data_IF_178558467651
#
_entry.id   IF_178558467651
#
_cell.length_a   1.000
_cell.length_b   1.000
_cell.length_c   1.000
_cell.angle_alpha   90.00
_cell.angle_beta   90.00
_cell.angle_gamma   90.00
#
_symmetry.space_group_name_H-M   'P 1'
#
loop_
_entity.id
_entity.type
_entity.pdbx_description
1 polymer ?
#
# COMPACT_ATOMS: atom_id res chain seq x y z
N UNK A 1 -25.12 31.00 -25.74
CA UNK A 1 -24.57 29.52 -26.11
C UNK A 1 -23.09 29.46 -27.21
N UNK A 2 -23.49 29.65 -28.15
CA UNK A 2 -22.46 30.02 -29.45
C UNK A 2 -21.02 30.73 -28.82
N UNK A 3 -21.07 31.32 -28.34
CA UNK A 3 -19.75 32.50 -28.04
C UNK A 3 -19.08 31.56 -27.24
N UNK A 4 -19.42 30.46 -25.57
CA UNK A 4 -19.08 29.61 -24.82
C UNK A 4 -18.57 28.40 -25.79
N UNK A 5 -18.94 28.01 -26.79
CA UNK A 5 -17.80 26.76 -27.21
C UNK A 5 -16.65 27.62 -27.94
N UNK A 6 -17.55 28.51 -28.78
CA UNK A 6 -15.95 29.08 -29.79
C UNK A 6 -14.59 29.37 -28.94
N UNK A 7 -15.26 29.87 -27.27
CA UNK A 7 -13.90 30.22 -26.60
C UNK A 7 -13.86 28.98 -26.05
N UNK A 8 -14.49 28.12 -25.55
CA UNK A 8 -13.66 26.52 -25.59
C UNK A 8 -12.67 25.96 -26.75
N UNK A 9 -13.16 26.24 -27.62
CA UNK A 9 -12.63 25.78 -28.77
C UNK A 9 -11.00 26.23 -28.98
N UNK A 10 -11.52 27.22 -29.04
CA UNK A 10 -10.09 28.89 -29.05
C UNK A 10 -8.84 27.89 -28.28
N UNK A 11 -9.59 27.74 -26.87
CA UNK A 11 -8.50 27.73 -25.52
C UNK A 11 -7.95 25.91 -26.31
N UNK A 12 -9.05 25.27 -26.47
CA UNK A 12 -8.88 23.76 -27.19
C UNK A 12 -7.53 23.75 -28.15
N UNK A 13 -8.22 24.54 -29.25
CA UNK A 13 -6.52 24.88 -30.12
C UNK A 13 -5.20 25.00 -30.04
N UNK A 14 -5.64 26.48 -29.18
CA UNK A 14 -4.07 27.08 -28.23
C UNK A 14 -3.70 26.17 -27.22
N UNK A 15 -4.14 25.34 -26.61
CA UNK A 15 -3.93 23.75 -25.75
C UNK A 15 -2.85 23.06 -27.06
N UNK A 16 -3.72 22.55 -27.69
CA UNK A 16 -3.19 21.84 -28.70
C UNK A 16 -1.84 22.04 -29.61
N UNK A 17 -1.85 23.66 -30.05
CA UNK A 17 -0.40 24.07 -30.12
C UNK A 17 0.39 24.29 -29.25
N UNK A 18 0.26 24.71 -28.35
CA UNK A 18 0.90 24.39 -26.85
C UNK A 18 1.57 23.13 -26.54
N UNK A 19 0.71 21.79 -26.78
CA UNK A 19 1.32 20.63 -26.87
C UNK A 19 2.13 20.32 -27.42
N UNK A 20 1.94 20.74 -28.92
CA UNK A 20 2.72 20.14 -30.12
C UNK A 20 4.32 21.08 -29.78
N UNK A 21 4.54 22.67 -29.41
CA UNK A 21 5.14 23.23 -29.36
C UNK A 21 6.39 23.15 -27.89
N UNK A 22 5.60 22.10 -26.89
CA UNK A 22 6.71 21.45 -26.11
C UNK A 22 7.04 20.05 -26.23
N UNK A 23 6.99 19.74 -27.48
CA UNK A 23 7.40 18.27 -28.07
C UNK A 23 8.75 18.50 -28.10
N UNK A 24 9.78 19.41 -27.54
CA UNK A 24 11.37 19.70 -27.22
C UNK A 24 11.26 19.23 -25.67
N UNK A 25 11.17 17.59 -25.66
CA UNK A 25 11.65 17.03 -23.92
C UNK A 25 12.97 17.49 -23.86
N UNK A 26 13.53 16.91 -23.04
CA UNK A 26 14.63 16.98 -22.55
C UNK A 26 15.23 15.57 -22.94
N UNK A 27 16.45 15.19 -23.50
CA UNK A 27 16.51 14.04 -24.22
C UNK A 27 16.99 13.06 -23.43
N UNK A 28 17.08 12.96 -21.73
CA UNK A 28 16.97 12.25 -20.83
C UNK A 28 16.02 11.61 -19.87
N UNK A 29 15.12 11.65 -20.54
CA UNK A 29 13.67 11.19 -19.51
C UNK A 29 12.98 9.85 -20.38
N UNK A 30 13.25 8.59 -19.16
CA UNK A 30 12.03 7.52 -20.42
C UNK A 30 11.31 7.82 -20.65
N UNK A 31 10.88 6.71 -21.84
CA UNK A 31 9.99 6.48 -22.74
C UNK A 31 8.27 6.51 -22.14
N UNK A 32 7.31 7.62 -22.53
CA UNK A 32 5.60 7.65 -21.89
C UNK A 32 4.52 7.66 -22.45
N UNK A 33 3.41 7.72 -22.11
CA UNK A 33 2.30 8.02 -23.03
C UNK A 33 2.38 9.10 -23.38
N UNK A 34 1.48 9.95 -24.53
CA UNK A 34 0.50 11.08 -24.55
C UNK A 34 -0.15 11.53 -23.38
N UNK A 35 0.70 12.96 -23.28
CA UNK A 35 0.02 13.45 -21.92
C UNK A 35 -1.62 14.66 -22.71
N UNK A 36 -2.60 14.76 -22.36
CA UNK A 36 -3.05 16.35 -23.19
C UNK A 36 -2.61 17.31 -21.49
N UNK A 37 -3.21 18.36 -22.46
CA UNK A 37 -3.06 20.05 -21.34
C UNK A 37 -3.52 19.56 -19.93
N UNK A 38 -3.01 20.42 -19.17
CA UNK A 38 -2.91 20.94 -18.02
C UNK A 38 -2.96 19.58 -17.01
N UNK A 39 -4.01 18.30 -17.40
CA UNK A 39 -4.10 17.09 -16.57
C UNK A 39 -3.05 16.51 -16.61
N UNK A 40 -2.02 16.10 -18.02
CA UNK A 40 -1.05 15.20 -17.96
C UNK A 40 -2.08 13.89 -18.38
N UNK A 41 -1.17 12.89 -17.58
CA UNK A 41 -1.79 11.23 -17.98
C UNK A 41 -2.82 10.84 -16.83
N UNK A 42 -3.35 12.04 -15.79
CA UNK A 42 -4.12 11.47 -14.87
C UNK A 42 -5.23 10.28 -15.21
N UNK A 43 -5.75 11.36 -16.63
CA UNK A 43 -7.14 10.66 -17.42
C UNK A 43 -6.89 8.93 -17.73
N UNK A 44 -5.56 8.36 -17.63
CA UNK A 44 -5.36 7.37 -18.30
C UNK A 44 -5.42 6.53 -16.99
N UNK A 45 -5.18 6.82 -15.65
CA UNK A 45 -5.27 6.07 -14.13
C UNK A 45 -6.36 4.81 -14.22
N UNK A 46 -7.58 5.61 -14.63
CA UNK A 46 -9.26 5.30 -13.86
C UNK A 46 -8.95 4.98 -12.20
N UNK A 47 -9.64 3.75 -11.84
CA UNK A 47 -9.79 4.03 -10.57
C UNK A 47 -9.10 3.05 -9.17
N UNK A 48 -8.45 2.24 -10.71
CA UNK A 48 -7.26 1.52 -10.13
C UNK A 48 -5.93 1.45 -10.79
N UNK A 49 -5.37 2.98 -9.97
CA UNK A 49 -4.01 3.46 -10.74
C UNK A 49 -2.59 2.60 -11.41
N UNK A 50 -2.79 1.33 -9.74
CA UNK A 50 -1.35 0.85 -10.45
C UNK A 50 -2.05 -0.57 -11.34
N UNK A 51 -3.09 -0.80 -11.33
CA UNK A 51 -3.14 -1.55 -12.67
C UNK A 51 -2.85 -0.71 -13.50
N UNK A 52 -3.42 0.56 -13.76
CA UNK A 52 -3.25 0.98 -15.11
C UNK A 52 -1.80 1.37 -15.74
N UNK A 53 -1.08 1.53 -14.46
CA UNK A 53 0.51 1.61 -14.64
C UNK A 53 1.09 0.63 -14.78
N UNK A 54 0.46 -0.62 -14.87
CA UNK A 54 1.24 -1.85 -15.31
C UNK A 54 1.08 -2.13 -16.25
N UNK A 55 -0.56 -1.62 -17.27
CA UNK A 55 -0.41 -1.58 -18.69
C UNK A 55 0.54 -0.81 -19.03
N UNK A 56 0.59 0.27 -18.88
CA UNK A 56 1.29 1.65 -19.70
C UNK A 56 2.75 1.05 -19.39
N UNK A 57 3.21 0.81 -18.60
CA UNK A 57 4.49 -0.21 -18.25
C UNK A 57 4.85 -1.76 -19.53
N UNK A 58 3.88 -2.39 -19.91
CA UNK A 58 4.13 -3.18 -20.63
C UNK A 58 4.01 -2.59 -22.15
N UNK A 59 3.64 -1.39 -22.56
CA UNK A 59 3.35 -0.33 -23.44
C UNK A 59 4.47 0.44 -24.06
N UNK A 60 5.18 0.99 -22.81
CA UNK A 60 5.69 1.87 -22.91
C UNK A 60 7.42 1.80 -22.04
N UNK A 61 7.30 0.48 -21.06
CA UNK A 61 8.40 -0.41 -20.67
C UNK A 61 8.71 -0.18 -19.44
N UNK A 62 9.41 -0.91 -18.69
CA UNK A 62 9.66 -1.03 -17.04
C UNK A 62 10.33 -0.06 -16.31
N UNK A 63 10.63 0.87 -17.19
CA UNK A 63 10.44 2.13 -16.68
C UNK A 63 10.11 3.30 -17.64
N UNK A 64 9.16 4.22 -17.19
CA UNK A 64 8.39 4.91 -17.77
C UNK A 64 8.04 6.30 -17.05
N UNK A 65 8.35 7.68 -18.05
CA UNK A 65 7.50 8.69 -17.54
C UNK A 65 6.01 8.82 -17.84
N UNK A 66 5.45 9.39 -16.71
CA UNK A 66 4.01 9.89 -16.50
C UNK A 66 4.10 11.45 -15.66
N UNK A 67 3.25 12.21 -15.91
CA UNK A 67 2.80 13.40 -15.89
C UNK A 67 1.47 13.46 -15.09
N UNK A 68 1.59 13.85 -13.80
CA UNK A 68 0.04 14.43 -13.13
C UNK A 68 -0.38 15.57 -12.88
N UNK A 69 -1.04 16.04 -13.78
CA UNK A 69 -1.00 17.87 -14.02
C UNK A 69 0.02 18.23 -14.09
N UNK A 70 0.50 19.38 -12.97
CA UNK A 70 2.12 19.31 -12.97
C UNK A 70 2.79 18.65 -11.94
N UNK A 71 2.66 17.52 -11.64
CA UNK A 71 3.68 16.63 -11.26
C UNK A 71 4.13 16.03 -12.49
N UNK A 72 5.36 16.01 -12.77
CA UNK A 72 6.40 14.61 -12.79
C UNK A 72 6.82 13.94 -12.06
N UNK A 73 6.09 12.51 -13.10
CA UNK A 73 6.56 11.14 -12.04
C UNK A 73 7.56 10.22 -13.07
N UNK A 74 8.17 9.32 -12.57
CA UNK A 74 8.75 8.66 -12.88
C UNK A 74 8.11 7.42 -12.29
N UNK A 75 8.07 5.81 -13.35
CA UNK A 75 7.23 4.54 -12.82
C UNK A 75 8.43 3.48 -12.79
N UNK A 76 8.89 2.50 -11.75
CA UNK A 76 9.22 1.76 -12.29
C UNK A 76 8.33 -0.24 -11.74
N UNK A 77 8.46 -0.60 -12.73
CA UNK A 77 7.52 -2.02 -13.01
C UNK A 77 8.42 -3.15 -13.03
N UNK A 78 9.36 -3.12 -12.63
CA UNK A 78 10.10 -4.53 -12.82
C UNK A 78 11.33 -4.88 -11.63
N UNK A 79 11.51 -6.11 -11.46
CA UNK A 79 12.54 -5.97 -10.08
C UNK A 79 14.06 -5.18 -10.35
N UNK A 80 14.28 -5.27 -11.61
CA UNK A 80 15.77 -4.35 -12.02
C UNK A 80 15.60 -3.14 -11.70
N UNK A 81 14.42 -2.76 -12.68
CA UNK A 81 14.08 -1.11 -12.49
C UNK A 81 13.81 -0.90 -11.40
N UNK A 82 12.98 -1.29 -9.90
CA UNK A 82 12.55 -1.07 -9.09
C UNK A 82 14.32 -0.97 -7.86
N UNK A 83 14.74 -2.15 -8.30
CA UNK A 83 16.55 -2.52 -7.54
C UNK A 83 17.00 -1.07 -8.27
N UNK A 84 16.89 -0.40 -8.99
CA UNK A 84 17.69 0.27 -9.20
C UNK A 84 17.37 1.87 -8.34
N UNK A 85 16.09 1.77 -8.13
CA UNK A 85 15.44 2.82 -7.47
C UNK A 85 15.48 2.97 -5.93
N UNK A 86 15.65 1.59 -5.77
CA UNK A 86 15.45 1.37 -4.06
C UNK A 86 16.82 1.34 -3.64
N UNK A 87 18.02 0.62 -4.70
CA UNK A 87 19.16 0.40 -4.33
C UNK A 87 19.96 0.92 -4.87
N UNK A 88 20.42 0.90 -6.35
CA UNK A 88 21.54 1.67 -6.75
C UNK A 88 21.57 3.27 -7.10
N UNK A 89 20.39 4.22 -7.29
CA UNK A 89 19.99 5.46 -6.75
C UNK A 89 19.43 5.63 -5.81
N UNK A 90 19.98 4.61 -4.92
CA UNK A 90 18.77 4.89 -3.11
C UNK A 90 18.80 6.26 -2.69
N UNK A 91 20.26 6.99 -2.64
CA UNK A 91 20.63 8.52 -1.90
C UNK A 91 19.42 9.43 -2.67
N UNK A 92 19.14 9.25 -3.75
CA UNK A 92 18.66 10.62 -5.24
C UNK A 92 16.95 10.13 -4.91
N UNK A 93 17.16 8.61 -4.98
CA UNK A 93 15.37 8.45 -5.19
C UNK A 93 14.52 8.11 -3.87
N UNK A 94 15.52 8.38 -2.51
CA UNK A 94 15.02 7.82 -1.19
C UNK A 94 14.17 8.95 -0.57
N UNK A 95 13.95 9.92 -1.28
CA UNK A 95 13.47 11.45 -1.17
C UNK A 95 11.80 11.16 -0.44
N UNK A 96 11.37 12.02 0.10
CA UNK A 96 9.48 11.90 -0.14
C UNK A 96 9.20 13.50 -0.38
N UNK A 97 8.79 13.65 -1.57
CA UNK A 97 8.14 14.81 -2.22
C UNK A 97 6.86 15.26 -0.80
N UNK A 98 7.02 16.79 -1.18
CA UNK A 98 6.04 17.51 -0.51
C UNK A 98 4.46 16.57 -1.01
N UNK A 99 3.86 16.25 -0.05
CA UNK A 99 2.24 16.13 -0.32
C UNK A 99 1.44 16.65 0.47
N UNK A 100 0.62 17.49 0.04
CA UNK A 100 -0.53 18.49 0.99
C UNK A 100 -1.60 17.93 2.06
N UNK A 101 -2.04 16.43 1.28
CA UNK A 101 -2.61 15.90 2.40
C UNK A 101 -1.97 15.33 3.41
N UNK A 102 -0.41 14.63 2.86
CA UNK A 102 0.34 13.75 3.81
C UNK A 102 0.79 15.04 5.10
N UNK A 103 1.19 16.73 4.74
CA UNK A 103 1.72 17.68 5.31
C UNK A 103 0.64 18.19 6.58
N UNK A 104 -0.61 17.68 6.05
CA UNK A 104 -1.80 18.16 7.24
C UNK A 104 -2.00 17.02 8.34
N UNK A 105 -1.51 16.03 7.85
CA UNK A 105 -1.59 14.49 8.83
C UNK A 105 0.15 14.67 9.97
N UNK A 106 0.70 15.08 9.07
CA UNK A 106 2.15 14.78 9.32
C UNK A 106 3.28 15.91 10.27
N UNK A 107 2.22 16.97 10.96
CA UNK A 107 2.68 18.15 11.26
C UNK A 107 3.70 19.15 10.13
N UNK A 108 3.35 19.18 8.54
CA UNK A 108 4.01 19.55 8.13
C UNK A 108 5.69 18.83 7.44
N UNK A 109 4.99 17.56 7.21
CA UNK A 109 6.40 16.61 6.55
C UNK A 109 7.39 16.34 7.64
N UNK A 110 7.35 16.33 8.98
CA UNK A 110 7.93 16.41 9.68
C UNK A 110 7.86 14.67 10.81
N UNK A 111 7.72 13.62 10.04
CA UNK A 111 7.25 12.41 10.51
C UNK A 111 8.44 11.14 9.71
N UNK A 112 8.17 9.64 10.34
CA UNK A 112 8.96 9.34 9.41
C UNK A 112 8.68 8.69 8.00
N UNK A 113 7.66 8.84 8.03
CA UNK A 113 7.13 8.38 6.24
C UNK A 113 7.14 9.04 5.83
N UNK A 114 7.16 10.17 5.57
CA UNK A 114 6.83 11.19 4.16
C UNK A 114 7.29 12.65 4.58
N UNK A 115 8.53 13.01 5.35
CA UNK A 115 9.26 14.07 5.45
C UNK A 115 10.35 13.45 4.65
N UNK A 116 11.06 14.40 3.40
CA UNK A 116 12.07 15.01 2.85
C UNK A 116 13.23 14.27 3.31
N UNK A 117 14.07 13.61 2.73
CA UNK A 117 15.51 13.06 2.76
C UNK A 117 16.30 14.10 3.59
N UNK A 118 16.95 13.76 4.67
CA UNK A 118 17.61 15.19 5.14
C UNK A 118 18.55 14.36 6.65
N UNK A 119 19.20 15.72 6.86
CA UNK A 119 19.85 15.55 8.31
C UNK A 119 18.76 14.90 9.15
N UNK A 120 17.65 15.70 9.69
CA UNK A 120 16.58 15.12 10.77
C UNK A 120 16.11 14.12 10.33
N UNK A 121 15.37 13.80 9.01
CA UNK A 121 14.59 12.36 9.15
C UNK A 121 15.77 11.52 9.29
N UNK A 122 16.91 11.57 9.15
CA UNK A 122 17.90 10.62 9.20
C UNK A 122 18.30 10.18 11.07
N UNK A 123 18.30 11.46 11.87
CA UNK A 123 18.13 11.13 13.14
C UNK A 123 16.98 10.82 13.62
N UNK A 124 15.91 11.02 13.22
CA UNK A 124 14.16 10.18 14.13
C UNK A 124 14.77 8.85 13.43
N UNK A 125 14.81 8.45 12.26
CA UNK A 125 14.87 7.21 11.85
C UNK A 125 15.84 6.38 12.38
N UNK A 126 16.99 6.56 13.37
CA UNK A 126 17.75 6.52 13.45
C UNK A 126 17.61 5.86 15.55
N UNK A 127 16.69 7.38 15.89
CA UNK A 127 16.46 7.20 17.18
C UNK A 127 15.23 5.99 16.99
N UNK A 128 13.98 6.12 16.17
CA UNK A 128 13.24 5.38 15.71
C UNK A 128 13.48 3.67 15.83
N UNK A 129 14.21 3.46 15.25
CA UNK A 129 14.90 2.09 15.18
C UNK A 129 15.42 1.48 16.01
N UNK A 130 16.48 2.36 16.99
CA UNK A 130 17.19 1.83 18.04
C UNK A 130 16.52 1.75 19.34
N UNK A 131 15.29 2.34 19.95
CA UNK A 131 14.98 2.88 20.41
C UNK A 131 13.20 2.76 21.11
N UNK A 132 12.71 2.19 19.60
CA UNK A 132 11.43 1.92 19.36
C UNK A 132 10.71 0.34 19.02
N UNK A 133 11.88 0.09 17.54
CA UNK A 133 11.75 -0.91 16.51
C UNK A 133 12.54 -2.34 17.04
N UNK A 134 13.55 -2.14 18.37
CA UNK A 134 14.81 -3.15 18.39
C UNK A 134 13.73 -4.52 18.54
N UNK A 135 14.06 -5.68 18.41
CA UNK A 135 14.02 -7.01 18.76
C UNK A 135 13.48 -7.19 20.29
N UNK A 136 14.23 -6.44 21.09
CA UNK A 136 13.97 -6.51 22.75
C UNK A 136 12.48 -5.19 22.77
N UNK A 137 12.50 -4.41 22.14
CA UNK A 137 10.91 -3.35 22.36
C UNK A 137 9.78 -4.56 21.75
N UNK A 138 10.22 -4.83 20.74
CA UNK A 138 8.94 -5.79 20.00
C UNK A 138 8.98 -7.23 21.19
N UNK A 139 9.33 -7.39 21.67
CA UNK A 139 9.08 -8.14 22.47
C UNK A 139 8.71 -8.36 23.86
N UNK A 140 8.96 -6.91 24.49
CA UNK A 140 8.50 -6.50 25.36
C UNK A 140 6.85 -6.19 24.93
N UNK A 141 6.75 -5.70 24.30
CA UNK A 141 5.34 -5.85 24.17
C UNK A 141 4.66 -6.45 23.60
N UNK A 142 4.51 -7.80 23.76
CA UNK A 142 4.45 -9.54 23.68
C UNK A 142 3.00 -9.53 24.21
N UNK A 143 2.57 -9.01 25.50
CA UNK A 143 1.40 -8.97 26.40
C UNK A 143 0.39 -8.40 25.37
N UNK A 144 0.89 -7.19 25.02
CA UNK A 144 -0.33 -6.28 24.35
C UNK A 144 -0.81 -6.92 23.29
N UNK A 145 -0.62 -7.67 22.54
CA UNK A 145 -0.73 -8.04 21.21
C UNK A 145 -1.38 -9.53 21.76
N UNK A 146 -1.09 -10.26 22.72
CA UNK A 146 -1.58 -11.14 23.33
C UNK A 146 -3.17 -11.00 23.59
N UNK A 147 -3.31 -10.16 24.82
CA UNK A 147 -4.46 -9.66 25.31
C UNK A 147 -5.34 -9.36 24.04
N UNK A 148 -4.86 -8.27 23.56
CA UNK A 148 -5.78 -7.56 22.09
C UNK A 148 -5.90 -8.99 21.16
N UNK A 149 -5.58 -9.96 20.90
CA UNK A 149 -5.76 -11.28 20.10
C UNK A 149 -6.53 -11.89 20.63
N UNK A 150 -6.38 -12.02 22.23
CA UNK A 150 -7.55 -13.10 22.91
C UNK A 150 -8.79 -12.75 23.01
N UNK A 151 -8.66 -10.96 22.99
CA UNK A 151 -9.74 -10.07 23.14
C UNK A 151 -10.80 -10.24 21.86
N UNK A 152 -10.19 -10.02 20.64
CA UNK A 152 -10.89 -10.61 19.30
C UNK A 152 -10.98 -11.95 19.22
N UNK A 153 -10.20 -12.90 19.74
CA UNK A 153 -10.74 -14.49 19.51
C UNK A 153 -11.95 -14.21 20.49
N UNK A 154 -11.99 -14.00 21.47
CA UNK A 154 -13.50 -14.28 22.71
C UNK A 154 -14.31 -13.89 21.64
N UNK A 155 -14.44 -12.83 21.41
CA UNK A 155 -15.52 -11.96 20.25
C UNK A 155 -15.63 -12.85 18.82
N UNK A 156 -14.70 -13.67 18.36
CA UNK A 156 -15.30 -14.65 17.04
C UNK A 156 -15.96 -15.94 17.90
N UNK A 157 -15.38 -16.54 19.30
CA UNK A 157 -16.02 -17.36 19.63
C UNK A 157 -17.49 -17.10 20.60
N UNK A 158 -18.20 -16.01 20.66
CA UNK A 158 -19.25 -15.35 20.71
C UNK A 158 -20.14 -15.72 19.23
N UNK A 159 -18.94 -15.01 18.10
CA UNK A 159 -19.82 -14.91 17.03
C UNK A 159 -20.68 -16.31 16.82
N UNK A 160 -19.47 -17.10 16.67
CA UNK A 160 -19.51 -18.81 16.17
C UNK A 160 -20.61 -19.41 17.14
N UNK A 161 -20.86 -18.99 18.27
CA UNK A 161 -21.70 -20.21 19.33
C UNK A 161 -23.29 -19.14 18.78
N UNK A 162 -23.45 -18.15 18.04
CA UNK A 162 -24.65 -17.61 17.54
C UNK A 162 -24.50 -17.57 15.95
N UNK A 163 -23.89 -17.96 15.43
CA UNK A 163 -23.72 -18.42 14.11
C UNK A 163 -23.37 -17.31 13.16
N UNK A 164 -23.52 -16.48 13.71
CA UNK A 164 -23.49 -14.76 13.30
C UNK A 164 -22.35 -14.41 12.41
N UNK A 165 -22.55 -14.12 10.87
CA UNK A 165 -21.78 -13.90 10.09
C UNK A 165 -20.58 -12.51 10.96
N UNK A 166 -19.43 -12.95 10.57
CA UNK A 166 -18.30 -11.93 10.89
C UNK A 166 -17.41 -10.80 9.66
N UNK A 167 -17.86 -9.66 9.86
CA UNK A 167 -17.40 -8.90 9.16
C UNK A 167 -15.57 -8.56 9.70
N UNK A 168 -14.49 -9.81 8.87
CA UNK A 168 -13.68 -9.86 9.33
C UNK A 168 -12.24 -8.73 8.88
N UNK A 169 -12.08 -8.22 7.92
CA UNK A 169 -11.68 -7.30 7.39
C UNK A 169 -11.85 -5.26 8.34
N UNK A 170 -12.97 -5.39 8.78
CA UNK A 170 -13.61 -4.45 10.24
C UNK A 170 -13.01 -4.56 11.56
N UNK A 171 -12.64 -6.15 11.89
CA UNK A 171 -12.29 -6.32 12.90
C UNK A 171 -10.97 -6.72 12.80
N UNK A 172 -9.96 -6.59 12.19
CA UNK A 172 -8.80 -7.32 11.66
C UNK A 172 -7.80 -5.69 11.58
N UNK A 173 -9.00 -4.75 11.39
CA UNK A 173 -8.64 -3.53 11.03
C UNK A 173 -8.69 -2.86 12.56
N UNK A 174 -9.79 -3.11 13.59
CA UNK A 174 -9.88 -2.89 14.85
C UNK A 174 -8.78 -3.62 15.62
N UNK A 175 -8.35 -4.85 15.59
CA UNK A 175 -7.32 -5.17 16.06
C UNK A 175 -6.20 -4.56 16.34
N UNK A 176 -5.53 -3.92 14.73
CA UNK A 176 -4.05 -3.67 14.76
C UNK A 176 -4.41 -2.39 15.07
N UNK A 177 -5.26 -1.42 14.60
CA UNK A 177 -5.78 -0.23 15.53
C UNK A 177 -5.21 -0.03 16.93
N UNK A 178 -5.78 -1.40 17.82
CA UNK A 178 -5.94 -1.22 19.45
C UNK A 178 -4.67 -1.67 19.57
N UNK A 179 -3.91 -2.62 19.25
CA UNK A 179 -2.61 -2.63 19.58
C UNK A 179 -1.70 -1.57 19.13
N UNK A 180 -1.83 -0.56 18.10
CA UNK A 180 -1.07 0.47 17.81
C UNK A 180 -1.53 1.82 18.81
N UNK A 181 -2.57 1.91 19.02
CA UNK A 181 -3.04 2.68 20.16
C UNK A 181 -2.44 2.53 21.74
N UNK A 182 -2.49 0.79 21.98
CA UNK A 182 -1.67 0.70 23.35
C UNK A 182 -0.33 0.62 23.37
N UNK A 183 0.01 0.23 22.32
CA UNK A 183 1.87 0.40 22.27
C UNK A 183 2.73 1.51 21.91
N UNK A 184 1.71 2.47 20.94
CA UNK A 184 1.90 3.70 21.00
C UNK A 184 1.89 4.70 21.97
N UNK A 185 0.84 4.71 22.48
CA UNK A 185 -0.01 5.87 23.19
C UNK A 185 -0.50 5.32 24.64
N UNK A 186 -0.31 4.07 25.18
CA UNK A 186 -0.89 3.40 26.21
C UNK A 186 -2.36 4.05 26.51
N UNK A 187 -2.92 3.79 25.21
CA UNK A 187 -4.79 4.26 24.77
C UNK A 187 -5.57 3.05 24.48
N UNK A 188 -6.65 2.67 24.72
CA UNK A 188 -7.58 1.55 24.52
C UNK A 188 -8.06 2.11 23.23
N UNK A 189 -9.02 1.75 22.36
CA UNK A 189 -9.88 2.40 21.50
C UNK A 189 -11.46 2.10 21.73
N UNK A 190 -11.63 1.50 22.43
CA UNK A 190 -12.94 0.99 22.88
C UNK A 190 -13.57 2.63 23.43
N UNK A 191 -13.86 3.83 22.30
CA UNK A 191 -14.46 4.81 22.38
C UNK A 191 -14.42 5.96 21.09
N UNK A 192 -13.69 6.07 20.43
CA UNK A 192 -12.83 7.20 20.24
C UNK A 192 -13.63 7.13 19.17
N UNK A 193 -14.20 8.77 18.55
CA UNK A 193 -14.51 9.27 16.75
C UNK A 193 -13.46 9.91 16.23
N UNK A 194 -12.73 9.75 14.91
CA UNK A 194 -12.34 9.82 13.95
C UNK A 194 -11.93 9.52 12.79
N UNK A 195 -12.59 10.50 11.36
CA UNK A 195 -11.93 10.18 10.53
C UNK A 195 -11.97 11.37 9.40
N UNK A 196 -11.16 11.04 8.18
CA UNK A 196 -11.65 12.03 6.63
C UNK A 196 -10.51 13.07 6.29
N UNK A 197 -10.57 13.34 4.93
CA UNK A 197 -9.28 13.53 4.44
C UNK A 197 -9.14 14.95 3.18
N UNK A 198 -8.30 14.65 2.23
CA UNK A 198 -8.20 15.66 1.07
C UNK A 198 -6.88 16.56 1.58
N UNK A 199 -5.77 17.25 0.67
CA UNK A 199 -5.49 16.55 -0.77
C UNK A 199 -4.25 17.74 -1.40
N UNK A 200 -3.30 17.73 -2.25
CA UNK A 200 -2.92 16.40 -3.17
C UNK A 200 -1.64 17.14 -3.36
N UNK A 201 -1.19 16.39 -4.32
CA UNK A 201 0.30 16.67 -5.64
C UNK A 201 1.70 16.74 -4.00
N UNK A 202 2.82 16.11 -4.94
CA UNK A 202 3.61 15.99 -6.08
C UNK A 202 4.13 13.96 -5.62
N UNK A 203 4.35 13.60 -6.76
CA UNK A 203 5.14 12.18 -6.74
C UNK A 203 6.18 11.23 -7.24
N UNK A 204 7.29 10.58 -6.99
CA UNK A 204 7.49 9.14 -7.58
C UNK A 204 7.03 8.00 -7.21
N UNK A 205 6.48 6.81 -8.27
CA UNK A 205 5.89 5.93 -8.14
C UNK A 205 6.89 4.88 -7.91
N UNK A 206 6.66 3.38 -7.19
CA UNK A 206 7.18 2.11 -7.02
C UNK A 206 5.84 1.33 -6.99
N UNK A 207 5.94 0.86 -8.59
CA UNK A 207 4.90 -0.14 -8.28
C UNK A 207 5.04 -1.65 -8.00
N UNK A 208 5.25 -1.87 -6.37
CA UNK A 208 5.20 -3.41 -5.95
C UNK A 208 4.04 -3.96 -5.95
N UNK A 209 2.56 -3.42 -6.80
CA UNK A 209 2.11 -4.56 -7.02
C UNK A 209 1.93 -5.27 -8.25
N UNK A 210 2.87 -4.46 -9.32
CA UNK A 210 2.94 -4.98 -10.69
C UNK A 210 4.37 -6.08 -10.42
N UNK A 211 5.27 -5.64 -9.92
CA UNK A 211 6.54 -6.57 -9.87
C UNK A 211 5.90 -7.71 -9.33
N UNK A 212 5.02 -7.78 -8.10
CA UNK A 212 4.53 -9.50 -7.69
C UNK A 212 3.52 -10.01 -8.22
N UNK A 213 3.31 -9.17 -9.82
CA UNK A 213 2.36 -9.84 -10.29
C UNK A 213 2.79 -10.10 -11.63
N UNK A 214 4.53 -9.58 -11.98
CA UNK A 214 4.88 -10.02 -13.53
C UNK A 214 5.47 -11.93 -13.71
N UNK A 215 4.66 -11.73 -14.81
CA UNK A 215 4.54 -13.66 -14.93
C UNK A 215 5.69 -13.72 -15.47
N UNK A 216 6.76 -12.98 -15.59
CA UNK A 216 8.32 -13.34 -15.98
C UNK A 216 9.26 -13.34 -14.74
N UNK A 217 8.66 -13.21 -13.50
CA UNK A 217 8.99 -13.47 -12.23
C UNK A 217 8.35 -14.40 -11.30
N UNK A 218 7.36 -14.33 -11.56
CA UNK A 218 6.35 -14.98 -10.70
C UNK A 218 5.35 -16.09 -11.64
N UNK A 219 5.60 -17.79 -11.67
CA UNK A 219 4.63 -18.00 -12.55
C UNK A 219 3.41 -18.18 -11.52
N UNK A 220 2.33 -18.33 -12.17
CA UNK A 220 0.51 -18.37 -12.30
C UNK A 220 0.47 -17.17 -10.64
N UNK A 221 0.64 -15.90 -11.17
CA UNK A 221 0.94 -14.94 -10.54
C UNK A 221 -0.03 -14.69 -9.73
N UNK A 222 -1.40 -14.73 -10.75
CA UNK A 222 -2.59 -14.13 -9.94
C UNK A 222 -3.44 -15.41 -8.88
N UNK A 223 -2.72 -16.47 -8.83
CA UNK A 223 -2.65 -17.76 -7.95
C UNK A 223 -2.10 -17.45 -6.68
N UNK A 224 -3.01 -18.15 -5.87
CA UNK A 224 -2.34 -18.20 -4.49
C UNK A 224 -1.82 -19.71 -4.53
N UNK A 225 -0.32 -19.34 -4.20
CA UNK A 225 -0.17 -21.00 -4.17
C UNK A 225 1.18 -20.64 -2.89
N UNK A 226 0.87 -20.85 -1.89
CA UNK A 226 2.25 -20.83 -0.93
C UNK A 226 3.38 -21.60 -1.35
N UNK A 227 3.04 -22.80 -1.68
CA UNK A 227 3.92 -23.37 -2.03
C UNK A 227 5.83 -23.06 -2.64
N UNK A 228 5.20 -22.08 -3.45
CA UNK A 228 6.25 -21.46 -4.28
C UNK A 228 7.43 -20.59 -3.18
N UNK A 229 7.37 -20.64 -1.98
CA UNK A 229 8.31 -20.27 -1.22
C UNK A 229 8.52 -21.32 0.04
N UNK A 230 8.58 -22.65 -0.47
CA UNK A 230 8.90 -23.55 0.56
C UNK A 230 10.45 -24.03 0.16
N UNK A 231 10.73 -24.25 -1.26
CA UNK A 231 11.67 -24.68 -1.47
C UNK A 231 12.65 -23.15 -1.95
N UNK A 232 12.09 -22.19 -1.64
CA UNK A 232 12.92 -20.85 -2.00
C UNK A 232 13.22 -19.90 -1.11
N UNK A 233 14.33 -19.41 -1.66
CA UNK A 233 15.06 -18.30 -0.41
C UNK A 233 14.76 -16.76 -0.66
N UNK A 234 13.97 -16.41 -1.24
CA UNK A 234 12.96 -14.81 -1.79
C UNK A 234 12.62 -14.99 -0.21
N UNK A 235 13.06 -13.36 0.33
CA UNK A 235 12.63 -13.02 0.99
C UNK A 235 11.70 -11.25 1.21
N UNK A 236 11.09 -11.68 2.14
CA UNK A 236 9.93 -10.12 2.41
C UNK A 236 11.06 -9.15 2.72
N UNK A 237 12.43 -9.00 3.56
CA UNK A 237 13.48 -8.23 3.98
C UNK A 237 13.62 -7.61 3.01
N UNK A 238 13.67 -7.61 1.76
CA UNK A 238 13.95 -6.58 0.75
C UNK A 238 15.35 -6.91 0.58
N UNK A 239 16.27 -7.93 0.51
CA UNK A 239 17.24 -8.14 -0.61
C UNK A 239 16.48 -8.43 -2.20
N UNK A 240 15.32 -9.37 -2.46
CA UNK A 240 14.69 -9.81 -3.00
C UNK A 240 13.86 -9.13 -3.47
N UNK A 241 13.84 -8.15 -4.95
CA UNK A 241 13.58 -6.99 -5.73
C UNK A 241 12.30 -7.30 -6.10
N UNK A 242 12.03 -9.00 -6.25
CA UNK A 242 10.77 -9.51 -6.69
C UNK A 242 9.59 -9.63 -5.78
N UNK A 243 9.57 -9.56 -4.50
CA UNK A 243 9.23 -9.82 -2.99
C UNK A 243 8.89 -8.28 -2.28
N UNK A 244 8.69 -6.99 -2.49
CA UNK A 244 8.86 -5.86 -1.46
C UNK A 244 7.71 -5.05 -0.64
N UNK A 245 6.82 -6.20 0.22
CA UNK A 245 5.81 -5.76 0.51
C UNK A 245 6.36 -4.58 2.09
N UNK A 246 7.48 -4.68 2.58
CA UNK A 246 7.83 -3.86 3.70
C UNK A 246 9.01 -3.25 2.78
N UNK A 247 9.11 -2.97 1.29
CA UNK A 247 9.96 -2.02 0.34
C UNK A 247 11.72 -2.20 0.53
N UNK A 248 12.47 -1.31 0.21
CA UNK A 248 13.87 -1.59 0.73
C UNK A 248 14.25 -0.21 0.50
N UNK A 249 16.14 -0.49 0.80
CA UNK A 249 16.77 0.51 0.79
C UNK A 249 16.39 1.63 1.99
N UNK A 250 17.13 3.13 2.30
CA UNK A 250 16.88 4.11 3.29
C UNK A 250 15.51 3.82 4.27
N UNK A 251 14.27 3.72 3.05
CA UNK A 251 12.82 3.76 3.36
C UNK A 251 12.28 2.73 3.81
N UNK A 252 12.91 1.68 3.82
CA UNK A 252 12.38 0.57 4.43
C UNK A 252 11.54 0.21 5.26
N UNK A 253 10.77 -0.80 5.80
CA UNK A 253 9.49 -0.32 6.86
C UNK A 253 10.17 -0.19 8.11
N UNK A 254 10.56 -0.25 9.46
CA UNK A 254 11.03 0.13 10.46
C UNK A 254 10.01 -0.98 11.19
N UNK A 255 8.38 -0.88 11.13
CA UNK A 255 8.13 -1.46 11.86
C UNK A 255 7.16 -3.70 11.57
N UNK A 256 8.25 -3.96 10.93
CA UNK A 256 8.49 -5.17 9.86
C UNK A 256 8.65 -6.62 10.53
N UNK A 257 9.42 -5.90 12.13
CA UNK A 257 9.29 -6.99 13.49
C UNK A 257 8.02 -7.21 14.02
N UNK A 258 7.09 -5.65 13.97
CA UNK A 258 6.36 -5.56 15.00
C UNK A 258 5.33 -6.08 13.79
N UNK A 259 5.09 -5.49 12.66
CA UNK A 259 3.89 -6.22 12.05
C UNK A 259 3.57 -7.57 11.78
N UNK A 260 4.65 -9.09 11.56
CA UNK A 260 4.91 -10.07 11.55
C UNK A 260 4.87 -10.83 12.55
N UNK A 261 5.03 -10.02 13.49
CA UNK A 261 4.64 -10.63 14.99
C UNK A 261 3.00 -10.40 15.36
N UNK A 262 2.50 -9.76 14.76
CA UNK A 262 0.75 -9.61 15.11
C UNK A 262 0.08 -10.46 14.11
N UNK A 263 0.47 -10.70 12.72
CA UNK A 263 0.13 -11.26 11.86
C UNK A 263 0.33 -12.71 12.03
N UNK A 264 1.19 -13.03 12.24
CA UNK A 264 1.59 -14.51 12.79
C UNK A 264 0.72 -14.84 13.79
N UNK A 265 1.02 -14.09 14.75
CA UNK A 265 0.18 -14.39 16.18
C UNK A 265 -1.44 -14.46 16.30
N UNK A 266 -1.82 -13.62 14.90
CA UNK A 266 -3.54 -13.71 14.74
C UNK A 266 -3.38 -15.18 13.93
N UNK A 267 -2.84 -15.16 12.78
CA UNK A 267 -3.15 -16.02 11.65
C UNK A 267 -3.71 -17.21 12.63
N UNK A 268 -2.17 -17.35 13.01
CA UNK A 268 -2.15 -19.02 14.09
C UNK A 268 -3.26 -18.83 15.03
N UNK A 269 -3.72 -18.04 15.94
CA UNK A 269 -4.99 -18.25 16.20
C UNK A 269 -6.03 -18.10 15.55
N UNK A 270 -6.24 -17.60 14.10
CA UNK A 270 -7.48 -17.56 13.68
C UNK A 270 -7.67 -19.06 12.56
N UNK A 271 -6.64 -20.06 12.21
CA UNK A 271 -6.43 -21.24 11.96
C UNK A 271 -6.57 -22.46 12.94
N UNK A 272 -5.91 -21.95 14.26
CA UNK A 272 -5.73 -23.07 15.13
C UNK A 272 -7.31 -23.60 16.07
N UNK A 273 -8.21 -21.99 15.78
CA UNK A 273 -9.46 -22.30 16.86
C UNK A 273 -10.68 -22.32 15.84
N UNK A 274 -10.78 -21.94 14.73
CA UNK A 274 -11.63 -21.82 13.87
C UNK A 274 -11.41 -22.18 13.25
N UNK A 275 -12.89 -23.17 12.03
CA UNK A 275 -12.80 -23.48 10.92
C UNK A 275 -13.86 -22.22 10.32
N UNK A 276 -14.04 -22.16 9.58
CA UNK A 276 -15.02 -21.06 8.59
C UNK A 276 -15.46 -21.54 7.36
N UNK A 277 -16.65 -21.12 7.57
CA UNK A 277 -17.88 -21.33 6.31
C UNK A 277 -18.38 -19.88 5.97
N UNK A 278 -18.58 -19.72 4.71
CA UNK A 278 -19.20 -18.73 3.67
C UNK A 278 -20.85 -18.43 4.70
N UNK A 279 -21.56 -17.07 4.28
CA UNK A 279 -22.84 -16.98 4.76
C UNK A 279 -23.38 -17.81 4.26
N UNK A 280 -24.81 -18.45 3.96
CA UNK A 280 -26.13 -19.30 3.46
C UNK A 280 -26.62 -18.69 1.77
N UNK A 281 -26.15 -19.54 0.71
CA UNK A 281 -26.41 -18.52 -0.01
C UNK A 281 -24.94 -17.84 -0.84
N UNK A 282 -24.17 -18.27 -0.27
CA UNK A 282 -22.76 -17.46 -0.88
C UNK A 282 -21.58 -18.96 -0.81
N UNK A 283 -21.15 -19.04 -2.47
CA UNK A 283 -19.66 -19.84 -3.39
C UNK A 283 -18.79 -19.32 -2.73
N UNK A 284 -17.48 -19.98 -3.14
CA UNK A 284 -16.14 -19.26 -3.07
C UNK A 284 -15.84 -18.42 -3.94
N UNK A 285 -16.53 -19.03 -5.16
CA UNK A 285 -16.89 -17.94 -6.53
C UNK A 285 -17.15 -16.44 -5.90
N UNK A 286 -18.00 -16.01 -5.44
CA UNK A 286 -19.06 -15.73 -5.23
C UNK A 286 -18.10 -13.82 -4.54
N UNK A 287 -16.76 -14.02 -3.36
CA UNK A 287 -16.18 -14.19 -2.71
C UNK A 287 -15.12 -12.78 -4.04
N UNK A 288 -15.88 -11.53 -3.77
CA UNK A 288 -15.14 -10.08 -4.37
C UNK A 288 -13.78 -10.62 -3.83
N UNK A 289 -13.01 -10.78 -4.56
CA UNK A 289 -11.22 -10.56 -4.38
C UNK A 289 -10.99 -8.97 -4.64
N UNK A 290 -11.59 -8.11 -5.53
CA UNK A 290 -10.97 -6.74 -6.10
C UNK A 290 -10.65 -6.08 -4.52
N UNK A 291 -9.97 -4.79 -4.94
CA UNK A 291 -9.31 -4.08 -4.22
C UNK A 291 -9.99 -2.81 -4.35
N UNK A 292 -10.07 -1.82 -3.12
CA UNK A 292 -10.83 -0.41 -3.69
C UNK A 292 -9.14 0.20 -3.62
N UNK A 293 -9.67 1.69 -4.01
CA UNK A 293 -8.64 2.57 -4.15
C UNK A 293 -7.80 3.18 -2.96
N UNK A 294 -6.94 3.43 -2.32
CA UNK A 294 -6.33 3.89 -1.01
C UNK A 294 -5.04 4.34 -0.42
N UNK A 295 -4.23 5.02 0.40
CA UNK A 295 -3.52 4.66 1.22
C UNK A 295 -2.77 3.81 1.50
N UNK A 296 -3.85 2.74 2.19
CA UNK A 296 -4.06 0.68 1.95
C UNK A 296 -4.78 0.50 1.19
N UNK A 297 -4.71 -0.79 0.75
CA UNK A 297 -5.36 -1.14 -0.40
C UNK A 297 -6.49 -2.01 0.32
N UNK A 298 -7.63 -2.31 0.68
CA UNK A 298 -8.15 -3.13 1.32
C UNK A 298 -9.32 -3.90 0.31
N UNK A 299 -10.07 -4.95 0.64
CA UNK A 299 -10.76 -5.69 0.20
C UNK A 299 -11.79 -4.42 -0.17
N UNK A 300 -12.59 -4.55 -1.76
CA UNK A 300 -13.87 -3.55 -2.05
C UNK A 300 -15.17 -3.73 -0.91
N UNK A 301 -15.49 -5.37 -1.52
CA UNK A 301 -15.98 -5.86 -0.42
C UNK A 301 -15.67 -6.09 0.67
N UNK A 302 -16.02 -6.17 2.17
CA UNK A 302 -15.39 -6.46 3.16
C UNK A 302 -15.75 -8.28 3.20
N UNK A 303 -14.95 -9.01 3.50
CA UNK A 303 -15.04 -9.98 3.65
C UNK A 303 -15.74 -10.57 4.67
N UNK A 304 -17.27 -11.41 4.69
CA UNK A 304 -17.72 -12.01 5.67
C UNK A 304 -17.54 -13.37 6.00
N UNK A 305 -17.38 -13.82 6.82
CA UNK A 305 -17.30 -15.46 7.42
C UNK A 305 -18.33 -15.52 8.54
N UNK A 306 -18.69 -16.94 8.58
CA UNK A 306 -19.03 -17.40 10.03
C UNK A 306 -18.32 -18.20 10.53
N UNK A 307 -17.60 -17.90 11.74
CA UNK A 307 -16.54 -18.72 12.18
C UNK A 307 -17.59 -20.30 13.04
N UNK A 308 -16.30 -21.29 12.78
CA UNK A 308 -17.26 -22.53 13.65
C UNK A 308 -16.23 -22.75 14.24
N UNK A 309 -16.36 -22.93 15.57
CA UNK A 309 -15.40 -23.55 16.50
C UNK A 309 -14.64 -25.58 16.01
N UNK A 310 -12.99 -25.34 15.91
CA UNK A 310 -12.86 -26.46 15.54
C UNK A 310 -12.62 -27.36 16.54
N UNK A 311 -12.84 -29.06 16.53
CA UNK A 311 -13.03 -30.14 17.75
C UNK A 311 -11.99 -29.91 18.39
N UNK A 312 -10.49 -29.34 18.50
CA UNK A 312 -9.42 -29.51 19.24
C UNK A 312 -9.30 -28.69 19.96
N UNK A 313 -10.68 -27.39 20.28
CA UNK A 313 -10.47 -26.85 21.02
C UNK A 313 -11.82 -26.40 21.82
#
# INVERSE_FOLDING_TARGET
>A
MSMLYIIVAIIFFASLLAAKNTRKTKKNLPPGPPRLPIIGNLHQLGSKPHRSMLKLSEEYGSLMSLRFGNVSTVVASSPETVKDVLKTFDADCCSRPYLTYAARLSHNLNDLAFSPYSKYWREVRKMTVLELYTAKRVKSFRHIREEEVVSFIDFLKQSASLANPVNLNKKLMKLSGSVICRVGFGMNLKGSKLENTYEEKTWIHVNIWAVQRNPNVWKDPEAFIPERFMDNEIDYKGLDFELLPFGSGRRMCPGIGMGMALVNLTLTNLLYRFDWKLPDGMDAKDVDLEESYGLVCPKKVPLQLIPILTQWT
#
